data_IF_485718383170
#
_entry.id   IF_485718383170
#
_cell.length_a   1.000
_cell.length_b   1.000
_cell.length_c   1.000
_cell.angle_alpha   90.00
_cell.angle_beta   90.00
_cell.angle_gamma   90.00
#
_symmetry.space_group_name_H-M   'P 1'
#
loop_
_entity.id
_entity.type
_entity.pdbx_description
1 polymer ?
#
# COMPACT_ATOMS: atom_id res chain seq x y z
N UNK A 1 -11.92 -1.45 -41.97
CA UNK A 1 -12.59 -2.21 -40.82
C UNK A 1 -12.37 -1.18 -39.86
N UNK A 2 -13.42 -0.42 -39.53
CA UNK A 2 -13.79 0.42 -38.39
C UNK A 2 -13.63 -0.07 -37.18
N UNK A 3 -14.22 -1.52 -37.24
CA UNK A 3 -14.59 -2.19 -36.08
C UNK A 3 -12.82 -3.19 -35.27
N UNK A 4 -12.20 -3.24 -36.69
CA UNK A 4 -11.09 -4.16 -36.36
C UNK A 4 -9.82 -3.15 -35.74
N UNK A 5 -10.09 -1.58 -36.05
CA UNK A 5 -9.19 -0.76 -35.00
C UNK A 5 -9.80 -0.54 -34.25
N UNK A 6 -10.90 -0.20 -33.85
CA UNK A 6 -11.17 -0.04 -32.55
C UNK A 6 -10.95 -1.22 -31.53
N UNK A 7 -11.08 -1.80 -31.91
CA UNK A 7 -11.09 -3.59 -31.00
C UNK A 7 -9.27 -3.75 -30.87
N UNK A 8 -8.33 -3.08 -31.89
CA UNK A 8 -7.27 -2.71 -31.56
C UNK A 8 -7.00 -1.59 -30.67
N UNK A 9 -7.52 -0.78 -30.95
CA UNK A 9 -7.26 0.54 -29.84
C UNK A 9 -8.24 -0.22 -28.15
N UNK A 10 -9.04 -0.87 -28.11
CA UNK A 10 -9.49 -1.30 -27.14
C UNK A 10 -8.61 -1.93 -26.22
N UNK A 11 -7.69 -2.74 -26.86
CA UNK A 11 -6.90 -4.24 -26.51
C UNK A 11 -5.56 -2.69 -26.65
N UNK A 12 -5.20 -2.36 -26.58
CA UNK A 12 -4.10 -1.23 -26.81
C UNK A 12 -4.20 -0.26 -25.24
N UNK A 13 -5.30 0.04 -24.59
CA UNK A 13 -5.85 0.89 -23.27
C UNK A 13 -6.19 -0.23 -22.28
N UNK A 14 -6.41 -1.62 -22.95
CA UNK A 14 -6.67 -2.72 -21.52
C UNK A 14 -5.34 -3.32 -21.37
N UNK A 15 -4.02 -3.27 -22.10
CA UNK A 15 -2.77 -3.86 -22.20
C UNK A 15 -1.58 -2.90 -21.88
N UNK A 16 -1.70 -1.58 -22.45
CA UNK A 16 -0.59 -0.98 -22.23
C UNK A 16 -0.90 -0.43 -20.34
N UNK A 17 -0.55 -1.39 -19.70
CA UNK A 17 -0.27 -1.48 -18.38
C UNK A 17 1.54 -1.65 -18.73
N UNK A 18 1.87 -0.24 -17.83
CA UNK A 18 3.63 -0.07 -17.85
C UNK A 18 4.21 -1.01 -17.30
N UNK A 19 3.52 -2.03 -16.98
CA UNK A 19 3.81 -2.81 -15.60
C UNK A 19 3.02 -4.29 -15.46
N UNK A 20 3.83 -5.54 -15.27
CA UNK A 20 2.92 -6.33 -14.91
C UNK A 20 2.30 -6.50 -13.46
N UNK A 21 0.83 -6.92 -13.45
CA UNK A 21 0.59 -6.73 -12.27
C UNK A 21 0.57 -8.63 -11.69
N UNK A 22 0.95 -8.75 -10.24
CA UNK A 22 0.89 -9.95 -9.53
C UNK A 22 0.27 -10.04 -8.38
N UNK A 23 -0.60 -10.53 -8.14
CA UNK A 23 -1.95 -10.42 -7.28
C UNK A 23 -1.78 -11.39 -6.24
N UNK A 24 -1.23 -11.57 -5.45
CA UNK A 24 -0.86 -12.50 -4.25
C UNK A 24 -1.81 -13.14 -3.61
N UNK A 25 -3.07 -12.65 -2.89
CA UNK A 25 -4.00 -13.27 -2.65
C UNK A 25 -5.41 -11.90 -2.71
N UNK A 26 -6.28 -12.75 -3.01
CA UNK A 26 -7.79 -12.04 -3.15
C UNK A 26 -8.65 -12.13 -1.87
N UNK A 27 -9.07 -10.75 -1.56
CA UNK A 27 -9.88 -10.57 0.11
C UNK A 27 -8.92 -9.87 1.03
N UNK A 28 -9.67 -9.74 1.78
CA UNK A 28 -9.02 -9.23 3.14
C UNK A 28 -9.58 -9.07 4.84
N UNK A 29 -8.64 -9.66 5.17
CA UNK A 29 -8.64 -10.54 6.95
C UNK A 29 -9.14 -9.42 7.61
N UNK A 30 -8.47 -7.55 7.11
CA UNK A 30 -8.97 -6.76 7.70
C UNK A 30 -10.56 -6.60 8.09
N UNK A 31 -10.83 -6.37 9.68
CA UNK A 31 -12.37 -5.96 9.16
C UNK A 31 -12.77 -3.98 9.72
N UNK A 32 -11.59 -3.52 8.97
CA UNK A 32 -12.21 -1.73 8.76
C UNK A 32 -13.77 -1.28 8.58
N UNK A 33 -14.37 -0.82 9.44
CA UNK A 33 -15.83 -0.44 9.41
C UNK A 33 -16.11 -0.02 7.88
N UNK A 34 -15.07 0.82 7.53
CA UNK A 34 -15.59 1.67 6.28
C UNK A 34 -15.10 0.49 5.23
N UNK A 35 -14.75 -0.20 4.77
CA UNK A 35 -13.73 -0.73 3.77
C UNK A 35 -14.92 -2.31 3.37
N UNK A 36 -15.86 -2.03 2.34
CA UNK A 36 -16.57 -3.13 1.77
C UNK A 36 -15.81 -4.27 1.64
N UNK A 37 -14.39 -4.38 0.71
CA UNK A 37 -13.49 -5.13 0.64
C UNK A 37 -13.24 -6.18 1.91
N UNK A 38 -13.51 -5.69 3.14
CA UNK A 38 -13.49 -6.56 4.07
C UNK A 38 -15.05 -7.44 4.32
N UNK A 39 -15.68 -6.92 3.99
CA UNK A 39 -17.13 -7.60 3.73
C UNK A 39 -17.52 -8.77 2.91
N UNK A 40 -17.49 -8.15 1.34
CA UNK A 40 -17.67 -8.78 0.18
C UNK A 40 -16.79 -9.76 0.09
N UNK A 41 -15.44 -9.51 -0.34
CA UNK A 41 -14.07 -10.12 -0.86
C UNK A 41 -13.66 -11.17 0.77
N UNK A 42 -14.77 -12.11 0.98
CA UNK A 42 -14.24 -13.13 1.43
C UNK A 42 -15.15 -14.41 1.57
N UNK A 43 -14.32 -15.60 1.29
CA UNK A 43 -12.94 -15.78 2.48
C UNK A 43 -11.78 -15.15 1.40
N UNK A 44 -10.44 -14.84 2.17
CA UNK A 44 -9.40 -14.83 1.70
C UNK A 44 -8.75 -16.05 1.14
N UNK A 45 -8.40 -15.74 -0.14
CA UNK A 45 -7.68 -17.26 -1.04
C UNK A 45 -6.49 -16.67 -1.66
N UNK A 46 -5.85 -17.17 -1.00
CA UNK A 46 -3.92 -17.27 -1.63
C UNK A 46 -3.61 -18.09 -2.17
N UNK A 47 -2.08 -17.78 -3.14
CA UNK A 47 -1.82 -18.78 -3.87
C UNK A 47 -0.46 -18.47 -3.09
N UNK A 48 0.60 -19.59 -3.50
CA UNK A 48 1.84 -20.36 -2.93
C UNK A 48 3.09 -19.49 -3.86
N UNK A 49 3.73 -19.55 -3.17
CA UNK A 49 5.13 -18.56 -3.28
C UNK A 49 5.52 -19.37 -4.82
N UNK A 50 5.74 -20.47 -4.77
CA UNK A 50 6.07 -21.47 -5.81
C UNK A 50 5.47 -21.09 -7.18
N UNK A 51 3.91 -20.75 -7.29
CA UNK A 51 2.57 -20.67 -8.00
C UNK A 51 2.80 -19.04 -8.39
N UNK A 52 3.17 -18.29 -7.51
CA UNK A 52 3.58 -16.83 -8.14
C UNK A 52 4.50 -16.52 -8.81
N UNK A 53 5.85 -17.14 -8.34
CA UNK A 53 6.55 -16.99 -9.13
C UNK A 53 6.84 -17.33 -10.49
N UNK A 54 6.49 -18.58 -10.75
CA UNK A 54 6.01 -18.97 -12.04
C UNK A 54 5.32 -18.16 -12.87
N UNK A 55 4.05 -17.54 -12.26
CA UNK A 55 3.25 -16.82 -13.16
C UNK A 55 3.77 -15.48 -13.09
N UNK A 56 4.75 -14.84 -12.34
CA UNK A 56 5.61 -13.66 -12.62
C UNK A 56 6.58 -14.02 -13.77
N UNK A 57 7.17 -14.74 -13.59
CA UNK A 57 7.80 -15.07 -15.02
C UNK A 57 7.68 -15.75 -16.13
N UNK A 58 6.46 -16.04 -16.23
CA UNK A 58 5.62 -16.36 -17.31
C UNK A 58 4.80 -15.03 -17.79
N UNK A 59 4.43 -14.31 -16.99
CA UNK A 59 3.70 -12.77 -17.06
C UNK A 59 4.85 -11.45 -17.91
N UNK A 60 5.96 -11.91 -17.19
CA UNK A 60 6.88 -11.26 -17.86
C UNK A 60 7.76 -11.21 -18.86
N UNK A 61 7.87 -12.65 -19.18
CA UNK A 61 8.09 -13.18 -20.68
C UNK A 61 7.04 -12.73 -21.63
N UNK A 62 6.09 -12.76 -21.24
CA UNK A 62 5.04 -13.02 -22.05
C UNK A 62 4.44 -11.17 -22.79
N UNK A 63 4.72 -10.72 -21.61
CA UNK A 63 4.86 -8.93 -21.50
C UNK A 63 5.86 -8.27 -22.40
N UNK A 64 7.03 -8.33 -21.97
CA UNK A 64 8.04 -7.78 -22.30
C UNK A 64 8.12 -6.61 -20.76
N UNK A 65 7.40 -6.54 -20.36
CA UNK A 65 7.76 -5.38 -19.17
C UNK A 65 8.88 -5.19 -18.55
N UNK A 66 9.41 -4.83 -18.04
CA UNK A 66 10.04 -4.16 -17.28
C UNK A 66 10.02 -4.01 -15.23
N UNK A 67 8.95 -4.00 -15.55
CA UNK A 67 8.22 -3.59 -14.06
C UNK A 67 7.10 -4.44 -13.62
N UNK A 68 7.66 -5.04 -12.41
CA UNK A 68 6.48 -6.06 -11.73
C UNK A 68 5.80 -5.24 -10.50
N UNK A 69 4.57 -5.71 -10.49
CA UNK A 69 3.88 -4.82 -8.93
C UNK A 69 3.26 -5.95 -8.16
N UNK A 70 3.66 -6.29 -6.66
CA UNK A 70 2.99 -7.58 -6.15
C UNK A 70 1.79 -6.51 -5.63
N UNK A 71 0.53 -6.95 -5.92
CA UNK A 71 -0.53 -6.28 -5.65
C UNK A 71 -1.42 -7.28 -4.52
N UNK A 72 -2.54 -6.56 -3.87
CA UNK A 72 -3.33 -7.35 -2.95
C UNK A 72 -4.02 -6.18 -1.98
N UNK A 73 -5.38 -6.81 -1.82
CA UNK A 73 -5.11 -5.57 -0.62
C UNK A 73 -4.93 -5.33 1.09
N UNK A 74 -3.69 -5.88 0.70
CA UNK A 74 -2.99 -5.86 2.16
C UNK A 74 -1.70 -6.85 1.80
N UNK A 75 -0.73 -6.33 1.13
CA UNK A 75 0.07 -7.03 0.76
C UNK A 75 1.32 -7.43 1.92
N UNK A 76 0.98 -6.60 3.03
CA UNK A 76 2.05 -7.40 4.47
C UNK A 76 1.42 -8.27 4.98
N UNK A 77 0.33 -8.10 4.68
CA UNK A 77 -0.67 -9.36 5.30
C UNK A 77 -0.23 -10.97 4.71
N UNK A 78 0.30 -11.18 3.84
CA UNK A 78 0.71 -12.31 2.70
C UNK A 78 2.12 -13.12 3.75
N UNK A 79 1.60 -13.77 4.23
CA UNK A 79 3.13 -14.37 5.37
C UNK A 79 4.20 -15.50 4.25
N UNK A 80 3.44 -15.59 3.31
CA UNK A 80 4.80 -15.77 1.74
C UNK A 80 5.37 -14.94 1.35
N UNK A 81 5.24 -13.43 1.55
CA UNK A 81 5.85 -12.27 1.17
C UNK A 81 7.49 -12.73 1.06
N UNK A 82 8.09 -12.90 2.05
CA UNK A 82 9.34 -13.22 2.09
C UNK A 82 9.82 -14.13 1.23
N UNK A 83 9.28 -15.45 0.93
CA UNK A 83 9.92 -16.30 0.49
C UNK A 83 9.80 -16.34 -1.20
N UNK A 84 8.61 -15.12 -1.50
CA UNK A 84 8.17 -14.85 -2.83
C UNK A 84 9.59 -13.72 -3.32
N UNK A 85 9.78 -12.91 -2.33
CA UNK A 85 10.96 -11.74 -2.57
C UNK A 85 11.94 -12.42 -2.82
N UNK A 86 12.00 -13.40 -2.11
CA UNK A 86 13.56 -13.94 -2.04
C UNK A 86 13.74 -14.82 -3.62
N UNK A 87 12.96 -15.23 -3.99
CA UNK A 87 12.74 -15.75 -5.44
C UNK A 87 12.84 -15.00 -6.36
N UNK A 88 11.64 -13.69 -6.05
CA UNK A 88 11.83 -12.97 -7.17
C UNK A 88 13.12 -11.81 -7.64
N UNK A 89 13.63 -11.31 -6.24
CA UNK A 89 14.68 -10.45 -6.26
C UNK A 89 15.98 -10.56 -7.40
N UNK A 90 16.21 -11.88 -7.76
CA UNK A 90 17.54 -12.42 -8.00
C UNK A 90 17.20 -12.30 -9.70
N UNK A 91 15.40 -12.88 -9.73
CA UNK A 91 15.56 -13.18 -11.38
C UNK A 91 15.21 -11.48 -11.70
N UNK A 92 14.28 -10.62 -11.00
CA UNK A 92 14.61 -9.20 -10.96
C UNK A 92 15.86 -8.46 -11.51
N UNK A 93 16.55 -8.88 -10.97
CA UNK A 93 18.05 -8.32 -11.11
C UNK A 93 18.42 -8.67 -12.42
N UNK A 94 19.05 -9.62 -12.50
CA UNK A 94 19.39 -10.63 -13.64
C UNK A 94 18.67 -9.50 -14.89
N UNK A 95 17.58 -9.80 -14.84
CA UNK A 95 16.44 -9.33 -16.16
C UNK A 95 16.33 -7.76 -16.21
N UNK A 96 16.81 -6.68 -15.23
CA UNK A 96 17.01 -5.73 -15.36
C UNK A 96 15.27 -5.08 -15.00
N UNK A 97 14.56 -5.94 -14.37
CA UNK A 97 12.98 -5.95 -14.43
C UNK A 97 12.68 -5.05 -12.50
N UNK A 98 12.31 -4.17 -12.44
CA UNK A 98 11.82 -3.40 -11.29
C UNK A 98 10.27 -4.25 -10.51
N UNK A 99 11.09 -4.25 -9.22
CA UNK A 99 10.16 -4.91 -8.26
C UNK A 99 9.75 -3.85 -7.39
N UNK A 100 7.67 -3.64 -7.39
CA UNK A 100 7.02 -2.39 -6.65
C UNK A 100 5.96 -3.47 -5.86
N UNK A 101 6.18 -3.15 -4.45
CA UNK A 101 4.86 -3.01 -3.66
C UNK A 101 4.27 -2.04 -3.07
N UNK A 102 3.07 -1.88 -3.27
CA UNK A 102 2.87 -0.40 -3.03
C UNK A 102 1.70 -0.48 -1.84
N UNK A 103 1.31 -1.88 -1.37
CA UNK A 103 0.29 -1.63 -0.61
C UNK A 103 0.79 -2.54 0.53
N UNK A 104 1.69 -1.80 1.06
CA UNK A 104 2.60 -2.26 2.52
C UNK A 104 1.71 -1.35 3.59
N UNK A 105 0.91 -2.18 4.75
CA UNK A 105 0.93 -1.41 5.79
C UNK A 105 2.25 -0.98 7.03
N UNK A 106 1.78 -0.19 7.49
CA UNK A 106 2.42 0.58 8.80
C UNK A 106 3.05 -0.39 9.65
N UNK A 107 1.77 -1.92 10.35
CA UNK A 107 2.06 -2.43 11.12
C UNK A 107 3.05 -3.68 11.28
N UNK A 108 3.32 -3.90 9.93
CA UNK A 108 3.81 -5.08 8.78
C UNK A 108 5.57 -4.68 8.05
N UNK A 109 5.39 -3.43 8.98
CA UNK A 109 6.87 -2.59 7.65
C UNK A 109 8.08 -3.55 8.70
N UNK A 110 8.77 -4.47 7.37
CA UNK A 110 9.76 -5.20 7.59
C UNK A 110 11.07 -4.04 6.82
N UNK A 111 12.18 -3.62 7.42
CA UNK A 111 13.27 -3.33 7.25
C UNK A 111 13.93 -3.70 6.10
N UNK A 112 14.04 -5.13 7.05
CA UNK A 112 14.75 -6.08 5.64
C UNK A 112 14.31 -6.54 4.27
N UNK A 113 12.81 -6.37 4.57
CA UNK A 113 12.17 -5.87 3.05
C UNK A 113 12.17 -5.40 2.23
N UNK A 114 12.61 -3.76 2.84
CA UNK A 114 12.61 -2.17 2.44
C UNK A 114 14.32 -2.36 1.37
N UNK A 115 14.70 -3.03 2.29
CA UNK A 115 16.51 -3.30 2.14
C UNK A 115 16.44 -3.78 0.55
N UNK A 116 15.88 -4.94 0.88
CA UNK A 116 15.94 -5.83 -0.44
C UNK A 116 15.41 -5.23 -2.08
N UNK A 117 14.20 -4.93 -1.46
CA UNK A 117 13.66 -3.94 -2.83
C UNK A 117 14.32 -2.62 -3.28
N UNK A 118 15.03 -2.38 -2.30
CA UNK A 118 15.76 -1.18 -2.56
C UNK A 118 17.02 -1.82 -3.80
N UNK A 119 17.77 -2.73 -3.43
CA UNK A 119 18.56 -3.29 -4.24
C UNK A 119 18.54 -3.67 -5.57
N UNK A 120 16.84 -3.82 -6.08
CA UNK A 120 16.81 -3.95 -7.32
C UNK A 120 15.93 -2.54 -7.98
N UNK A 121 15.88 -1.28 -7.65
CA UNK A 121 15.46 -0.45 -8.29
C UNK A 121 15.18 1.23 -7.33
N UNK A 122 14.71 2.07 -8.23
CA UNK A 122 14.33 3.29 -7.80
C UNK A 122 13.63 3.32 -6.44
N UNK A 123 13.76 4.17 -5.42
CA UNK A 123 12.91 3.93 -4.08
C UNK A 123 11.73 5.03 -4.30
N UNK A 124 10.88 3.91 -4.10
CA UNK A 124 9.44 4.71 -4.60
C UNK A 124 9.14 5.35 -3.30
N UNK A 125 7.81 6.39 -3.52
CA UNK A 125 7.58 7.26 -2.19
C UNK A 125 6.19 5.90 -1.41
N UNK A 126 6.80 6.23 -0.24
CA UNK A 126 5.94 5.66 0.81
C UNK A 126 4.95 5.65 0.90
N UNK A 127 3.27 5.07 1.33
CA UNK A 127 2.13 5.59 1.28
C UNK A 127 1.90 4.95 2.31
N UNK A 128 1.03 5.59 2.91
CA UNK A 128 0.95 4.82 4.36
C UNK A 128 -0.84 5.31 4.61
N UNK A 129 -1.98 4.66 4.80
CA UNK A 129 -3.34 4.90 5.31
C UNK A 129 -4.05 5.18 6.56
N UNK A 130 -2.96 6.11 7.37
CA UNK A 130 -4.30 5.99 8.99
C UNK A 130 -5.48 6.00 9.16
N UNK A 131 -6.07 6.69 7.75
CA UNK A 131 -7.34 7.23 7.70
C UNK A 131 -7.89 8.15 8.61
N UNK A 132 -7.36 8.23 10.14
CA UNK A 132 -7.85 9.01 10.95
C UNK A 132 -6.55 9.57 11.58
N UNK A 133 -6.91 10.80 11.86
CA UNK A 133 -6.04 11.56 12.80
C UNK A 133 -5.70 11.13 14.51
N UNK A 134 -6.61 10.85 14.92
CA UNK A 134 -6.37 10.39 16.63
C UNK A 134 -6.44 8.36 16.39
N UNK A 135 -5.95 8.27 17.61
CA UNK A 135 -6.29 6.77 18.05
C UNK A 135 -7.82 6.45 18.02
N UNK A 136 -8.64 7.25 19.06
CA UNK A 136 -9.99 7.37 19.01
C UNK A 136 -10.64 6.77 17.67
N UNK A 137 -10.27 7.41 17.09
CA UNK A 137 -10.97 7.58 15.52
C UNK A 137 -10.52 6.38 14.61
N UNK A 138 -9.25 6.26 14.95
CA UNK A 138 -8.74 4.63 14.31
C UNK A 138 -9.70 3.64 14.82
N UNK A 139 -9.45 3.32 15.95
CA UNK A 139 -10.63 2.09 17.16
C UNK A 139 -11.55 2.40 16.25
N UNK A 140 -12.31 3.50 16.22
CA UNK A 140 -13.94 3.79 16.02
C UNK A 140 -14.13 2.96 14.79
N UNK A 141 -13.16 3.06 13.76
CA UNK A 141 -13.23 2.83 12.07
C UNK A 141 -12.57 0.99 12.26
N UNK A 142 -12.25 0.37 13.00
CA UNK A 142 -11.49 -0.89 13.54
C UNK A 142 -10.33 -0.90 12.59
N UNK A 143 -9.34 0.34 12.31
CA UNK A 143 -8.83 0.05 11.38
C UNK A 143 -7.23 -0.26 12.17
N UNK A 144 -7.29 -0.47 13.33
CA UNK A 144 -6.12 -1.58 14.19
C UNK A 144 -4.84 -1.24 13.74
N UNK A 145 -4.32 0.06 13.86
CA UNK A 145 -3.11 0.59 13.26
C UNK A 145 -2.81 1.94 14.44
N UNK A 146 -2.04 1.70 15.27
CA UNK A 146 -1.56 2.72 16.40
C UNK A 146 -1.07 3.19 16.04
N UNK A 147 -0.42 4.88 16.77
CA UNK A 147 0.11 6.00 16.67
C UNK A 147 1.97 5.28 16.32
N UNK A 148 1.87 4.48 17.95
CA UNK A 148 3.37 3.90 17.64
C UNK A 148 4.21 3.29 16.28
N UNK A 149 3.12 2.08 15.72
CA UNK A 149 2.94 1.83 14.87
C UNK A 149 3.19 2.64 13.31
N UNK A 150 2.94 3.74 13.49
CA UNK A 150 3.01 4.58 11.76
C UNK A 150 4.26 5.61 12.51
N UNK A 151 4.56 5.98 13.47
CA UNK A 151 6.00 6.99 13.83
C UNK A 151 7.12 5.74 13.90
N UNK A 152 7.12 4.60 14.13
CA UNK A 152 8.12 3.46 14.24
C UNK A 152 8.51 3.43 12.40
N UNK A 153 7.52 2.77 11.83
CA UNK A 153 7.83 2.68 10.21
C UNK A 153 8.01 3.76 9.74
N UNK A 154 7.83 5.08 9.79
CA UNK A 154 8.72 6.41 9.94
C UNK A 154 9.79 6.47 9.68
N UNK A 155 10.06 6.03 11.36
CA UNK A 155 11.47 5.58 11.67
C UNK A 155 12.65 4.64 10.83
N UNK A 156 11.88 3.99 10.64
CA UNK A 156 12.32 2.80 9.51
C UNK A 156 12.56 3.34 8.60
N UNK A 157 11.73 3.72 7.99
CA UNK A 157 11.52 4.00 6.34
C UNK A 157 12.61 5.55 6.01
N UNK A 158 13.01 6.39 7.31
CA UNK A 158 13.81 7.17 7.04
C UNK A 158 15.14 7.09 6.91
N UNK A 159 15.47 6.06 8.51
CA UNK A 159 16.36 5.54 8.89
C UNK A 159 17.28 4.46 7.00
N UNK A 160 16.04 4.07 6.70
CA UNK A 160 16.96 3.39 5.38
C UNK A 160 16.65 4.13 4.32
N UNK A 161 16.68 5.99 3.90
CA UNK A 161 16.84 6.78 3.70
C UNK A 161 15.51 7.54 2.54
N UNK A 162 14.39 6.91 2.69
CA UNK A 162 13.42 7.73 1.99
C UNK A 162 13.36 8.58 2.63
N UNK A 163 12.51 10.04 2.04
CA UNK A 163 12.26 11.48 1.97
C UNK A 163 10.89 11.51 1.51
N UNK A 164 10.41 10.50 1.29
CA UNK A 164 8.95 11.10 0.51
C UNK A 164 7.94 9.90 0.77
N UNK A 165 7.11 10.55 1.62
CA UNK A 165 5.52 9.77 2.08
C UNK A 165 4.17 10.35 2.08
N UNK A 166 3.38 9.57 1.67
CA UNK A 166 2.37 9.85 1.35
C UNK A 166 1.27 9.54 2.56
N UNK A 167 0.43 10.04 3.33
CA UNK A 167 -0.45 10.04 3.97
C UNK A 167 -1.69 10.04 3.93
N UNK A 168 -2.93 9.00 3.78
CA UNK A 168 -4.10 9.53 3.37
C UNK A 168 -5.06 9.52 4.77
N UNK A 169 -6.04 10.30 4.67
CA UNK A 169 -6.91 10.30 5.85
C UNK A 169 -8.54 10.46 4.74
N UNK A 170 -9.80 10.20 5.71
CA UNK A 170 -10.44 10.38 5.66
C UNK A 170 -11.39 11.61 6.29
N UNK A 171 -12.30 12.01 6.20
CA UNK A 171 -12.94 13.32 6.58
C UNK A 171 -14.50 12.85 6.77
N UNK A 172 -15.33 13.17 7.86
CA UNK A 172 -16.31 13.10 7.66
C UNK A 172 -16.97 11.44 8.42
N UNK A 173 -16.16 10.76 9.14
CA UNK A 173 -15.88 9.43 9.68
C UNK A 173 -17.18 9.55 10.50
N UNK A 174 -18.09 8.72 11.20
CA UNK A 174 -19.03 8.47 11.99
C UNK A 174 -18.24 8.50 13.15
N UNK A 175 -18.72 9.95 14.44
CA UNK A 175 -18.27 10.15 15.61
C UNK A 175 -17.21 11.34 15.39
N UNK A 176 -16.75 11.59 14.21
CA UNK A 176 -15.55 12.49 13.87
C UNK A 176 -16.07 13.58 14.82
N UNK A 177 -14.99 14.48 15.57
CA UNK A 177 -15.23 15.87 16.28
C UNK A 177 -14.13 16.64 15.55
N UNK A 178 -14.05 17.84 15.59
CA UNK A 178 -12.96 18.74 15.07
C UNK A 178 -11.66 18.27 15.69
N UNK A 179 -11.17 17.85 16.80
CA UNK A 179 -9.93 17.31 17.50
C UNK A 179 -9.72 16.00 16.75
N UNK A 180 -10.17 15.21 16.51
CA UNK A 180 -9.87 14.12 15.09
C UNK A 180 -9.57 14.58 14.20
N UNK A 181 -9.80 16.14 13.65
CA UNK A 181 -9.54 16.30 12.29
C UNK A 181 -8.34 17.48 12.74
N UNK A 182 -7.93 17.97 13.48
CA UNK A 182 -7.22 18.45 13.95
C UNK A 182 -5.68 17.64 14.63
N UNK A 183 -6.24 16.87 14.59
CA UNK A 183 -5.09 15.23 15.07
C UNK A 183 -4.21 14.51 14.08
N UNK A 184 -4.54 14.88 12.57
CA UNK A 184 -4.29 14.73 11.36
C UNK A 184 -3.16 15.69 11.43
N UNK A 185 -3.13 17.37 11.57
CA UNK A 185 -1.89 17.55 11.55
C UNK A 185 -1.00 17.90 12.26
N UNK A 186 -1.17 17.16 13.74
CA UNK A 186 -0.48 16.77 14.78
C UNK A 186 0.07 15.41 14.47
N UNK A 187 -0.78 14.60 13.95
CA UNK A 187 -0.10 13.21 13.42
C UNK A 187 1.20 13.57 12.58
N UNK A 188 1.01 14.48 11.38
CA UNK A 188 2.14 14.29 10.43
C UNK A 188 3.24 15.66 10.84
N UNK A 189 2.55 16.46 12.15
CA UNK A 189 3.75 17.21 12.76
C UNK A 189 4.78 15.97 13.68
N UNK A 190 3.93 15.31 14.10
CA UNK A 190 5.29 13.95 15.00
C UNK A 190 5.89 13.22 13.65
N UNK A 191 5.01 12.75 12.58
CA UNK A 191 6.17 12.44 11.72
C UNK A 191 7.31 13.53 11.26
N UNK A 192 6.77 14.32 10.81
CA UNK A 192 8.19 15.15 10.86
C UNK A 192 9.37 15.30 11.52
N UNK A 193 9.22 15.49 12.90
CA UNK A 193 9.56 15.30 13.99
C UNK A 193 10.62 13.99 13.92
N UNK A 194 9.83 12.46 13.31
CA UNK A 194 10.78 11.90 13.41
C UNK A 194 11.84 11.51 12.37
N UNK A 195 11.28 12.32 11.28
CA UNK A 195 12.54 12.32 10.48
C UNK A 195 13.61 13.14 10.32
N UNK A 196 12.86 14.24 11.95
CA UNK A 196 14.57 15.39 12.04
C UNK A 196 15.29 14.36 12.58
N UNK A 197 14.46 13.38 13.49
CA UNK A 197 15.32 12.82 14.24
C UNK A 197 16.51 11.42 13.94
N UNK A 198 14.96 11.01 12.84
CA UNK A 198 16.23 9.65 12.11
C UNK A 198 16.47 9.38 10.53
N UNK A 199 16.52 10.92 9.92
CA UNK A 199 16.94 10.87 8.72
C UNK A 199 18.42 10.79 8.46
N UNK A 200 18.76 9.91 7.88
CA UNK A 200 20.33 10.19 7.49
C UNK A 200 20.57 10.91 6.26
N UNK A 201 19.73 11.20 5.39
CA UNK A 201 20.22 12.45 4.51
C UNK A 201 19.12 13.45 4.49
N UNK A 202 19.52 14.26 5.51
CA UNK A 202 18.68 15.29 5.60
C UNK A 202 19.21 16.67 4.23
N UNK A 203 20.01 16.74 3.72
CA UNK A 203 20.21 17.19 1.99
C UNK A 203 18.85 17.47 1.18
N UNK A 204 18.08 16.37 1.30
CA UNK A 204 17.35 16.54 0.26
C UNK A 204 15.90 16.67 0.38
N UNK A 205 16.12 17.03 2.28
CA UNK A 205 14.70 17.41 2.16
C UNK A 205 13.44 16.61 2.52
N UNK A 206 12.48 16.43 3.91
CA UNK A 206 11.49 16.05 3.68
C UNK A 206 10.25 16.53 2.76
N UNK A 207 9.40 15.32 1.82
CA UNK A 207 7.98 15.65 1.69
C UNK A 207 7.64 14.61 2.08
N UNK A 208 6.24 15.30 2.58
CA UNK A 208 4.88 14.80 3.09
C UNK A 208 4.30 15.32 2.37
N UNK A 209 3.09 14.01 1.49
CA UNK A 209 1.66 14.33 1.26
C UNK A 209 0.75 13.94 2.01
N UNK A 210 -0.20 14.42 2.07
CA UNK A 210 -1.50 14.65 3.31
C UNK A 210 -2.88 14.61 1.89
N UNK A 211 -2.86 13.64 1.64
CA UNK A 211 -4.45 13.21 1.10
C UNK A 211 -5.31 13.08 1.40
N UNK A 212 -6.34 13.71 1.70
CA UNK A 212 -8.13 13.44 2.30
C UNK A 212 -8.99 13.64 1.51
N UNK A 213 -9.51 12.79 1.73
CA UNK A 213 -11.23 12.54 1.23
C UNK A 213 -12.49 12.32 1.76
N UNK A 214 -13.44 13.16 1.22
CA UNK A 214 -14.56 12.42 2.14
C UNK A 214 -15.04 10.95 2.20
N UNK A 215 -15.50 10.55 3.96
CA UNK A 215 -16.37 9.60 3.56
C UNK A 215 -17.88 9.31 2.94
N UNK A 216 -17.56 8.34 1.98
CA UNK A 216 -18.32 8.25 1.22
C UNK A 216 -19.43 6.73 2.18
N UNK A 217 -20.42 6.74 2.58
CA UNK A 217 -20.79 5.09 3.01
C UNK A 217 -20.77 4.28 1.31
N UNK A 218 -20.87 3.34 1.81
CA UNK A 218 -21.35 2.20 0.54
C UNK A 218 -22.56 1.41 0.66
N UNK A 219 -23.70 1.35 -0.08
CA UNK A 219 -24.77 0.82 0.89
C UNK A 219 -24.46 -0.69 1.45
N UNK A 220 -23.72 -1.39 0.84
CA UNK A 220 -23.07 -2.33 1.48
C UNK A 220 -22.73 -2.62 3.68
N UNK A 221 -22.46 -1.22 3.93
CA UNK A 221 -21.98 -1.09 4.75
C UNK A 221 -22.54 0.00 5.55
N UNK A 222 -23.71 0.74 5.18
CA UNK A 222 -24.87 1.90 5.60
C UNK A 222 -25.83 0.91 7.04
N UNK A 223 -25.84 -0.33 7.47
CA UNK A 223 -26.00 -0.95 8.55
C UNK A 223 -24.34 -0.52 9.80
N UNK A 224 -23.54 -0.91 9.61
CA UNK A 224 -22.37 -0.68 10.41
C UNK A 224 -22.02 0.45 10.30
N UNK A 225 -22.01 1.56 9.77
CA UNK A 225 -21.62 3.14 9.45
C UNK A 225 -22.65 4.05 10.42
N UNK A 226 -23.74 3.88 10.55
CA UNK A 226 -25.07 4.07 11.28
C UNK A 226 -24.62 3.61 13.19
N UNK A 227 -24.29 4.59 13.95
CA UNK A 227 -24.26 4.23 15.38
C UNK A 227 -25.63 3.95 15.69
N UNK A 228 -26.30 2.49 16.15
CA UNK A 228 -26.86 2.30 16.78
C UNK A 228 -27.03 2.41 18.83
#
# INVERSE_FOLDING_TARGET
>A
DLHTAYRRQRQMCIRDSDRANLEVFRGCIRGCRFCQAGFSCRPVRKKSPEVLYRQAVETLRASGNNEITISSLSTSDYRGLKELTDKLIPYCTENKVSLSVPSLRADNFSRDLMERLQAGGRKSSLTFAPEAGTQRLRDVINKNLTEDEILTTCANAFSGGWNNVKLYFMLGLPTETDEDVLGIAELVYKVILTWKEQAVNKKRGLRVHVATAYFVPKLSLIHISEPT
#
